data_IF_718590911003
#
_entry.id   IF_718590911003
#
_cell.length_a   1.000
_cell.length_b   1.000
_cell.length_c   1.000
_cell.angle_alpha   90.00
_cell.angle_beta   90.00
_cell.angle_gamma   90.00
#
_symmetry.space_group_name_H-M   'P 1'
#
loop_
_entity.id
_entity.type
_entity.pdbx_description
1 polymer ?
#
# COMPACT_ATOMS: atom_id res chain seq x y z
N UNK A 1 -3.69 20.85 -12.47
CA UNK A 1 -3.69 20.61 -13.82
C UNK A 1 -4.43 21.57 -13.92
N UNK A 2 -4.11 22.80 -14.30
CA UNK A 2 -5.15 24.46 -14.83
C UNK A 2 -4.82 24.39 -15.64
N UNK A 3 -4.04 24.30 -16.91
CA UNK A 3 -3.43 24.46 -18.43
C UNK A 3 -4.38 22.93 -19.09
N UNK A 4 -5.10 21.97 -18.97
CA UNK A 4 -5.49 21.01 -19.80
C UNK A 4 -7.09 22.06 -19.89
N UNK A 5 -7.51 21.90 -18.38
CA UNK A 5 -9.01 22.65 -18.30
C UNK A 5 -9.05 24.13 -18.71
N UNK A 6 -7.63 25.19 -19.07
CA UNK A 6 -7.56 26.03 -19.69
C UNK A 6 -7.71 26.02 -21.23
N UNK A 7 -7.07 24.90 -21.71
CA UNK A 7 -6.76 24.89 -22.70
C UNK A 7 -8.29 24.00 -24.06
N UNK A 8 -8.39 23.38 -22.97
CA UNK A 8 -10.29 22.84 -23.65
C UNK A 8 -11.22 23.81 -23.37
N UNK A 9 -11.09 24.59 -22.63
CA UNK A 9 -12.36 25.98 -22.42
C UNK A 9 -11.78 27.33 -23.56
N UNK A 10 -10.53 26.80 -24.02
CA UNK A 10 -9.61 27.77 -25.31
C UNK A 10 -10.47 27.42 -26.47
N UNK A 11 -9.97 25.97 -26.45
CA UNK A 11 -10.34 25.68 -27.85
C UNK A 11 -12.16 25.33 -27.93
N UNK A 12 -12.93 25.44 -27.19
CA UNK A 12 -14.01 25.75 -26.71
C UNK A 12 -14.25 27.72 -27.28
N UNK A 13 -13.70 28.38 -26.93
CA UNK A 13 -14.31 30.09 -27.32
C UNK A 13 -13.57 29.69 -28.92
N UNK A 14 -12.65 29.23 -29.51
CA UNK A 14 -12.36 29.41 -30.49
C UNK A 14 -13.24 28.88 -31.41
N UNK A 15 -14.09 27.69 -31.02
CA UNK A 15 -14.84 26.91 -31.56
C UNK A 15 -16.29 27.65 -32.24
N UNK A 16 -16.59 28.71 -30.65
CA UNK A 16 -17.79 29.60 -30.77
C UNK A 16 -17.72 30.70 -31.33
N UNK A 17 -16.51 31.56 -31.51
CA UNK A 17 -16.59 32.40 -32.34
C UNK A 17 -15.95 32.20 -33.95
N UNK A 18 -16.43 31.15 -34.13
CA UNK A 18 -16.44 30.52 -35.85
C UNK A 18 -17.40 30.88 -36.41
N UNK A 19 -17.51 31.18 -37.70
CA UNK A 19 -18.67 32.24 -38.17
C UNK A 19 -20.29 30.96 -38.19
N UNK A 20 -20.55 30.02 -37.32
CA UNK A 20 -21.60 29.43 -37.07
C UNK A 20 -22.05 30.06 -35.79
N UNK A 21 -22.54 31.19 -36.16
CA UNK A 21 -23.53 32.48 -34.89
C UNK A 21 -24.83 32.03 -35.19
N UNK A 22 -25.32 30.91 -34.85
CA UNK A 22 -26.60 30.77 -34.83
C UNK A 22 -27.16 29.90 -33.97
N UNK A 23 -26.79 29.74 -32.99
CA UNK A 23 -26.65 29.52 -31.41
C UNK A 23 -27.55 30.50 -30.25
N UNK A 24 -28.73 30.53 -29.89
CA UNK A 24 -29.18 31.88 -28.49
C UNK A 24 -28.19 31.23 -27.56
N UNK A 25 -27.46 33.12 -26.60
CA UNK A 25 -26.96 32.77 -25.85
C UNK A 25 -27.29 32.07 -24.67
N UNK A 26 -28.41 31.58 -24.55
CA UNK A 26 -29.04 30.67 -22.98
C UNK A 26 -28.47 29.26 -23.36
N UNK A 27 -28.69 28.61 -25.02
CA UNK A 27 -27.92 27.25 -25.23
C UNK A 27 -26.61 27.31 -25.23
N UNK A 28 -25.72 28.63 -25.63
CA UNK A 28 -24.22 28.46 -25.77
C UNK A 28 -23.86 28.43 -23.81
N UNK A 29 -24.35 28.93 -23.21
CA UNK A 29 -24.11 29.00 -21.33
C UNK A 29 -24.86 27.37 -20.64
N UNK A 30 -25.88 26.54 -21.38
CA UNK A 30 -26.19 25.43 -21.23
C UNK A 30 -25.07 24.65 -21.75
N UNK A 31 -24.75 24.48 -22.71
CA UNK A 31 -23.62 23.70 -23.29
C UNK A 31 -22.30 23.95 -22.69
N UNK A 32 -21.90 25.16 -22.43
CA UNK A 32 -20.57 25.19 -21.48
C UNK A 32 -20.43 24.51 -19.99
N UNK A 33 -21.85 24.84 -19.43
CA UNK A 33 -21.87 24.16 -18.29
C UNK A 33 -21.95 22.47 -17.84
N UNK A 34 -22.96 21.92 -19.07
CA UNK A 34 -22.82 20.53 -19.49
C UNK A 34 -21.99 19.87 -19.61
N UNK A 35 -20.49 20.96 -20.26
CA UNK A 35 -19.45 20.27 -20.88
C UNK A 35 -18.78 20.48 -19.25
N UNK A 36 -18.16 21.39 -19.01
CA UNK A 36 -17.95 22.08 -17.44
C UNK A 36 -18.01 21.26 -16.66
N UNK A 37 -19.16 20.29 -16.50
CA UNK A 37 -20.00 19.57 -15.21
C UNK A 37 -19.03 17.98 -15.98
N UNK A 38 -19.21 17.63 -17.38
CA UNK A 38 -18.46 16.73 -17.64
C UNK A 38 -17.44 16.25 -18.12
N UNK A 39 -16.55 17.88 -17.98
CA UNK A 39 -14.65 17.78 -17.68
C UNK A 39 -14.78 17.51 -16.45
N UNK A 40 -15.57 18.17 -15.35
CA UNK A 40 -14.78 18.16 -13.84
C UNK A 40 -15.79 16.43 -13.56
N UNK A 41 -16.71 16.16 -13.87
CA UNK A 41 -17.04 14.16 -14.15
C UNK A 41 -15.84 13.64 -14.67
N UNK A 42 -14.99 13.83 -15.97
CA UNK A 42 -13.95 13.21 -16.48
C UNK A 42 -12.85 13.18 -15.66
N UNK A 43 -12.45 14.45 -14.98
CA UNK A 43 -11.35 14.95 -13.91
C UNK A 43 -11.42 13.61 -12.52
N UNK A 44 -12.92 13.93 -12.28
CA UNK A 44 -13.37 13.22 -10.83
C UNK A 44 -13.21 11.53 -10.76
N UNK A 45 -13.39 11.57 -12.08
CA UNK A 45 -13.34 9.86 -12.41
C UNK A 45 -11.94 9.53 -13.00
N UNK A 46 -10.73 10.71 -13.61
CA UNK A 46 -9.28 10.53 -13.27
C UNK A 46 -8.83 10.59 -11.98
N UNK A 47 -8.97 10.99 -10.93
CA UNK A 47 -8.07 11.29 -9.75
C UNK A 47 -8.77 9.72 -8.89
N UNK A 48 -7.96 8.56 -8.67
CA UNK A 48 -8.05 7.80 -8.04
C UNK A 48 -7.06 7.73 -6.76
N UNK A 49 -7.53 7.39 -5.78
CA UNK A 49 -6.75 7.27 -4.63
C UNK A 49 -5.85 7.14 -4.83
N UNK A 50 -4.49 6.83 -3.91
CA UNK A 50 -3.16 6.49 -3.87
C UNK A 50 -3.72 5.00 -3.39
N UNK A 51 -2.73 4.36 -4.70
CA UNK A 51 -3.07 2.52 -4.41
C UNK A 51 -2.07 2.18 -2.88
N UNK A 52 -1.21 3.10 -2.18
CA UNK A 52 -0.55 2.39 -1.15
C UNK A 52 -1.25 2.77 0.25
N UNK A 53 -2.59 3.67 0.40
CA UNK A 53 -3.35 3.40 1.30
C UNK A 53 -4.54 3.09 0.77
N UNK A 54 -4.77 2.22 -0.18
CA UNK A 54 -6.15 0.97 0.11
C UNK A 54 -4.95 -0.51 0.42
N UNK A 55 -4.81 -0.77 1.37
CA UNK A 55 -4.40 -2.12 1.58
C UNK A 55 -5.44 -3.09 0.97
N UNK A 56 -6.92 -3.22 0.69
CA UNK A 56 -7.13 -4.36 0.17
C UNK A 56 -6.86 -4.41 -1.63
N UNK A 57 -7.06 -3.23 -2.29
CA UNK A 57 -6.76 -3.20 -3.14
C UNK A 57 -5.07 -3.64 -3.48
N UNK A 58 -4.30 -2.98 -2.51
CA UNK A 58 -2.82 -3.92 -3.03
C UNK A 58 -2.76 -4.95 -2.90
N UNK A 59 -3.02 -5.53 -1.64
CA UNK A 59 -3.00 -7.01 -1.53
C UNK A 59 -3.62 -7.78 -3.00
N UNK A 60 -4.56 -7.27 -3.15
CA UNK A 60 -5.81 -8.37 -4.34
C UNK A 60 -4.43 -7.80 -5.20
N UNK A 61 -3.78 -6.68 -5.93
CA UNK A 61 -3.16 -6.48 -6.86
C UNK A 61 -1.74 -7.03 -7.12
N UNK A 62 -1.65 -7.43 -5.19
CA UNK A 62 -0.07 -8.39 -5.59
C UNK A 62 -0.51 -9.46 -5.67
N UNK A 63 -1.88 -9.74 -5.63
CA UNK A 63 -1.83 -11.64 -5.95
C UNK A 63 -1.73 -11.80 -7.46
N UNK A 64 -2.41 -10.73 -7.68
CA UNK A 64 -2.37 -10.67 -9.55
C UNK A 64 -0.82 -10.55 -10.07
N UNK A 65 -0.14 -9.51 -9.56
CA UNK A 65 1.05 -9.76 -9.47
C UNK A 65 2.51 -10.81 -9.69
N UNK A 66 1.90 -11.78 -8.94
CA UNK A 66 2.66 -12.37 -8.21
C UNK A 66 3.08 -13.69 -9.58
N UNK A 67 2.30 -13.57 -10.70
CA UNK A 67 2.79 -14.91 -11.97
C UNK A 67 3.72 -13.64 -12.68
N UNK A 68 4.08 -12.24 -12.66
CA UNK A 68 5.26 -11.67 -13.05
C UNK A 68 6.66 -12.45 -12.46
N UNK A 69 7.13 -12.83 -13.50
CA UNK A 69 8.44 -13.34 -12.66
C UNK A 69 9.56 -12.17 -11.96
N UNK A 70 8.93 -10.81 -11.63
CA UNK A 70 9.50 -9.89 -10.99
C UNK A 70 9.93 -9.68 -10.01
N UNK A 71 10.71 -9.69 -8.57
CA UNK A 71 10.64 -9.83 -7.55
C UNK A 71 10.06 -8.56 -6.89
N UNK A 72 9.73 -8.46 -5.65
CA UNK A 72 8.73 -7.09 -5.75
C UNK A 72 9.22 -7.08 -3.78
N UNK A 73 9.22 -6.03 -3.65
CA UNK A 73 10.03 -5.80 -2.52
C UNK A 73 9.25 -4.85 -1.48
N UNK A 74 9.31 -4.55 -0.10
CA UNK A 74 8.40 -4.06 0.82
C UNK A 74 6.81 -4.45 0.88
N UNK A 75 6.06 -4.12 2.31
CA UNK A 75 4.59 -4.28 2.76
C UNK A 75 3.84 -3.71 1.65
N UNK A 76 4.63 -3.10 0.63
CA UNK A 76 3.92 -2.34 -0.03
C UNK A 76 3.82 -3.08 -1.87
N UNK A 77 4.60 -3.70 -2.07
CA UNK A 77 4.88 -5.04 -3.47
C UNK A 77 5.43 -3.86 -4.30
N UNK A 78 6.16 -2.91 -4.16
CA UNK A 78 7.46 -2.22 -4.75
C UNK A 78 8.20 -3.14 -6.04
N UNK A 79 7.94 -2.21 -6.53
CA UNK A 79 8.90 -2.59 -7.93
C UNK A 79 10.34 -2.84 -7.67
N UNK A 80 11.12 -4.03 -8.04
CA UNK A 80 12.99 -3.32 -8.09
C UNK A 80 13.10 -2.15 -8.44
N UNK A 81 13.02 -1.58 -9.54
CA UNK A 81 12.79 -0.05 -9.80
C UNK A 81 13.03 0.92 -8.77
N UNK A 82 12.07 0.84 -7.92
CA UNK A 82 11.97 1.18 -6.45
C UNK A 82 13.16 1.29 -5.92
N UNK A 83 14.00 -0.16 -5.38
CA UNK A 83 14.84 -0.27 -5.01
C UNK A 83 16.25 -0.17 -5.22
N UNK A 84 16.35 0.30 -6.92
CA UNK A 84 17.94 1.07 -7.00
C UNK A 84 17.49 2.99 -6.57
N UNK A 85 16.37 2.75 -6.71
CA UNK A 85 15.90 4.56 -6.45
C UNK A 85 16.30 5.05 -4.45
N UNK A 86 16.07 4.13 -4.18
CA UNK A 86 15.83 4.07 -2.82
C UNK A 86 16.96 3.45 -2.25
N UNK A 87 18.07 2.52 -2.70
CA UNK A 87 18.29 1.83 -2.26
C UNK A 87 18.78 1.05 -0.78
N UNK A 88 17.83 0.35 -1.01
CA UNK A 88 17.35 -0.57 0.19
C UNK A 88 16.70 -0.35 1.23
N UNK A 89 15.97 0.82 1.40
CA UNK A 89 15.15 1.62 2.61
C UNK A 89 14.21 0.49 2.58
N UNK A 90 13.92 0.31 1.28
CA UNK A 90 12.50 -0.09 0.98
C UNK A 90 11.87 -1.51 1.36
N UNK A 91 12.91 -1.93 2.35
CA UNK A 91 12.72 -3.19 3.51
C UNK A 91 12.56 -3.17 4.89
N UNK A 92 13.15 -1.49 4.93
CA UNK A 92 13.12 -1.74 6.21
C UNK A 92 11.87 -1.98 7.50
N UNK A 93 12.08 -0.93 8.60
CA UNK A 93 10.62 -0.45 9.07
C UNK A 93 9.42 -0.17 8.26
N UNK A 94 7.98 -0.40 9.01
CA UNK A 94 6.81 0.20 8.55
C UNK A 94 6.38 1.37 8.37
N UNK A 95 7.29 2.39 9.18
CA UNK A 95 7.19 3.37 8.90
C UNK A 95 7.96 4.00 7.84
N UNK A 96 9.08 3.66 7.47
CA UNK A 96 10.00 3.78 6.28
C UNK A 96 9.58 3.32 5.49
N UNK A 97 8.63 2.42 5.43
CA UNK A 97 8.46 1.52 4.30
C UNK A 97 7.50 2.26 3.65
N UNK A 98 6.70 2.84 4.66
CA UNK A 98 5.21 3.74 4.19
C UNK A 98 6.24 5.40 3.65
N UNK A 99 6.95 5.68 4.24
CA UNK A 99 7.58 7.05 3.73
C UNK A 99 7.88 6.63 2.40
N UNK A 100 8.67 5.97 1.86
CA UNK A 100 8.95 5.48 0.69
C UNK A 100 7.56 5.39 -0.43
N UNK A 101 6.99 4.77 0.35
CA UNK A 101 5.60 4.30 -1.02
C UNK A 101 5.10 5.65 -1.23
N UNK A 102 4.87 6.90 0.02
CA UNK A 102 4.17 8.11 -0.33
C UNK A 102 5.23 9.00 -1.16
N UNK A 103 6.42 9.00 -0.75
CA UNK A 103 7.66 9.87 -1.86
C UNK A 103 7.41 9.49 -3.17
N UNK A 104 7.18 7.72 -3.46
CA UNK A 104 7.41 6.97 -4.55
C UNK A 104 6.50 7.67 -5.71
N UNK A 105 5.52 7.43 -5.30
CA UNK A 105 3.51 7.57 -5.47
C UNK A 105 3.45 9.25 -5.74
N UNK A 106 3.78 9.91 -5.08
CA UNK A 106 4.17 11.63 -5.18
C UNK A 106 5.39 11.90 -6.47
N UNK A 107 6.21 11.23 -6.59
CA UNK A 107 7.22 11.49 -7.56
C UNK A 107 6.67 11.01 -9.00
N UNK A 108 5.67 9.87 -9.29
CA UNK A 108 4.75 9.14 -10.45
C UNK A 108 3.87 10.58 -10.84
N UNK A 109 2.96 10.74 -9.60
CA UNK A 109 1.69 11.26 -9.70
C UNK A 109 2.94 13.13 -10.30
N UNK A 110 3.25 13.02 -10.00
CA UNK A 110 4.43 15.12 -10.57
C UNK A 110 5.04 14.25 -11.71
N UNK A 111 4.95 12.93 -12.09
CA UNK A 111 5.76 12.69 -13.42
C UNK A 111 4.70 13.15 -14.43
N UNK A 112 3.65 12.44 -14.49
CA UNK A 112 2.39 11.77 -15.30
C UNK A 112 1.51 12.83 -15.18
N UNK A 113 1.24 13.16 -14.35
CA UNK A 113 0.12 13.98 -13.88
C UNK A 113 -0.89 13.38 -14.03
N UNK A 114 -1.00 12.11 -13.89
CA UNK A 114 -2.10 11.99 -13.57
C UNK A 114 -2.47 10.51 -12.52
N UNK A 115 -2.83 10.61 -11.55
CA UNK A 115 -2.91 9.34 -10.43
C UNK A 115 -2.82 7.61 -10.70
N UNK A 116 -4.23 7.73 -11.95
CA UNK A 116 -4.13 6.27 -12.24
C UNK A 116 -2.72 5.85 -12.42
N UNK A 117 -2.38 6.48 -13.89
CA UNK A 117 -0.91 6.58 -14.36
C UNK A 117 0.23 6.07 -12.76
N UNK A 118 -0.09 6.71 -12.48
CA UNK A 118 0.76 7.04 -10.99
C UNK A 118 0.70 5.70 -9.98
N UNK A 119 -0.59 5.23 -10.07
CA UNK A 119 -1.20 4.03 -9.30
C UNK A 119 -0.45 2.52 -10.43
N UNK A 120 -0.21 2.30 -11.58
CA UNK A 120 0.24 1.91 -12.37
C UNK A 120 1.60 2.11 -12.36
N UNK A 121 2.29 2.91 -12.64
CA UNK A 121 3.78 3.28 -12.36
C UNK A 121 4.27 2.67 -11.06
N UNK A 122 3.45 2.86 -9.80
CA UNK A 122 3.91 1.96 -8.41
C UNK A 122 3.80 0.78 -8.42
N UNK A 123 2.68 0.24 -9.11
CA UNK A 123 2.28 -1.43 -9.27
C UNK A 123 3.39 -1.73 -10.09
N UNK A 124 3.82 -1.37 -11.61
CA UNK A 124 4.27 -2.32 -12.60
C UNK A 124 6.21 -1.56 -12.45
N UNK A 125 5.86 -0.10 -13.25
CA UNK A 125 7.46 0.83 -13.34
C UNK A 125 7.00 1.65 -14.22
N UNK A 126 7.34 3.11 -14.04
CA UNK A 126 7.24 3.65 -15.01
C UNK A 126 7.19 3.87 -16.54
N UNK A 127 8.73 2.52 -16.59
CA UNK A 127 8.28 2.19 -18.48
C UNK A 127 7.38 1.50 -19.04
N UNK A 128 7.21 0.69 -17.78
CA UNK A 128 5.64 -0.05 -18.36
C UNK A 128 4.54 1.29 -18.78
N UNK A 129 4.41 1.99 -17.77
CA UNK A 129 3.63 3.50 -18.26
C UNK A 129 3.61 3.93 -19.27
N UNK A 130 4.99 4.41 -19.88
CA UNK A 130 5.69 4.68 -20.65
C UNK A 130 5.35 4.13 -22.39
N UNK A 131 5.15 2.53 -21.93
CA UNK A 131 5.25 2.10 -23.45
C UNK A 131 3.11 1.50 -23.65
N UNK A 132 2.53 1.72 -22.70
CA UNK A 132 1.14 1.45 -22.94
C UNK A 132 0.57 2.74 -23.36
N UNK A 133 1.25 3.81 -22.58
CA UNK A 133 0.57 5.08 -22.77
C UNK A 133 -0.05 5.28 -22.34
N UNK A 134 -1.79 6.26 -22.60
CA UNK A 134 -2.30 6.73 -21.70
C UNK A 134 -3.38 5.82 -21.10
N UNK A 135 -3.36 5.95 -19.58
CA UNK A 135 -4.26 4.72 -18.37
C UNK A 135 -5.57 5.43 -18.37
N UNK A 136 -6.78 4.41 -18.91
CA UNK A 136 -8.12 4.59 -18.73
C UNK A 136 -8.30 4.52 -17.96
N UNK A 137 -9.73 5.17 -16.87
CA UNK A 137 -10.06 4.32 -15.83
C UNK A 137 -11.30 3.44 -15.84
N UNK A 138 -11.65 2.95 -17.11
CA UNK A 138 -11.67 1.44 -17.59
C UNK A 138 -11.09 0.54 -17.54
N UNK A 139 -9.37 0.78 -18.08
CA UNK A 139 -8.73 -0.07 -18.12
C UNK A 139 -8.25 -0.36 -16.71
N UNK A 140 -8.39 0.51 -15.97
CA UNK A 140 -7.60 0.57 -14.24
C UNK A 140 -8.61 -0.50 -13.47
N UNK A 141 -9.84 -0.29 -13.95
CA UNK A 141 -11.30 -0.83 -13.09
C UNK A 141 -11.19 -2.56 -13.81
N UNK A 142 -10.79 -2.67 -14.82
CA UNK A 142 -10.95 -3.94 -15.56
C UNK A 142 -9.86 -5.25 -14.54
N UNK A 143 -8.56 -4.23 -14.66
CA UNK A 143 -7.06 -4.80 -13.65
C UNK A 143 -7.70 -5.15 -12.78
N UNK A 144 -8.39 -4.00 -12.07
CA UNK A 144 -8.83 -4.77 -10.22
C UNK A 144 -10.02 -5.52 -10.32
N UNK A 145 -10.73 -5.76 -11.31
CA UNK A 145 -11.76 -7.07 -11.43
C UNK A 145 -11.05 -8.03 -11.52
N UNK A 146 -10.47 -8.00 -12.87
CA UNK A 146 -9.71 -9.33 -12.67
C UNK A 146 -8.49 -9.76 -12.08
N UNK A 147 -7.85 -8.75 -11.23
CA UNK A 147 -7.09 -8.91 -9.59
C UNK A 147 -8.12 -10.04 -8.83
N UNK A 148 -9.41 -9.00 -8.51
CA UNK A 148 -9.94 -9.51 -7.28
C UNK A 148 -10.63 -10.79 -7.54
N UNK A 149 -10.63 -11.26 -9.35
CA UNK A 149 -11.02 -12.56 -9.69
C UNK A 149 -9.88 -13.71 -9.14
N UNK A 150 -8.44 -13.31 -9.51
CA UNK A 150 -7.36 -14.34 -9.33
C UNK A 150 -6.84 -14.63 -7.77
N UNK A 151 -6.94 -13.42 -7.05
CA UNK A 151 -6.84 -13.28 -6.03
C UNK A 151 -8.05 -14.51 -4.99
N UNK A 152 -8.85 -13.80 -5.39
CA UNK A 152 -10.27 -15.15 -4.87
C UNK A 152 -9.97 -16.77 -5.49
N UNK A 153 -9.54 -16.90 -6.09
CA UNK A 153 -8.99 -18.37 -7.21
C UNK A 153 -7.77 -18.76 -6.58
N UNK A 154 -7.10 -17.75 -6.44
CA UNK A 154 -5.70 -18.59 -5.27
C UNK A 154 -6.43 -18.53 -3.36
N UNK A 155 -7.49 -17.97 -3.55
CA UNK A 155 -8.02 -17.97 -1.53
C UNK A 155 -8.57 -20.00 -1.62
N UNK A 156 -9.25 -20.14 -3.19
CA UNK A 156 -9.92 -21.41 -3.10
C UNK A 156 -8.93 -22.85 -2.97
N UNK A 157 -7.69 -22.02 -3.76
CA UNK A 157 -6.55 -23.60 -4.00
C UNK A 157 -5.63 -23.36 -2.81
N UNK A 158 -6.22 -22.30 -1.92
CA UNK A 158 -4.82 -22.54 -0.78
C UNK A 158 -5.43 -23.38 0.01
N UNK A 159 -6.51 -24.59 -0.36
CA UNK A 159 -7.18 -24.78 0.93
C UNK A 159 -6.40 -26.77 0.47
N UNK A 160 -5.90 -26.64 -0.91
CA UNK A 160 -5.92 -28.19 -1.09
C UNK A 160 -4.19 -28.51 -0.56
N UNK A 161 -3.57 -27.84 -0.14
CA UNK A 161 -1.95 -28.47 0.17
C UNK A 161 -2.14 -27.92 1.72
N UNK A 162 -2.74 -27.62 3.28
CA UNK A 162 -1.92 -27.29 3.87
C UNK A 162 -3.05 -28.31 4.47
N UNK A 163 -2.00 -29.15 5.78
CA UNK A 163 -2.51 -29.97 6.64
C UNK A 163 -3.39 -29.77 7.43
N UNK A 164 -4.66 -30.28 7.45
CA UNK A 164 -5.98 -29.90 8.14
C UNK A 164 -6.19 -29.84 9.55
N UNK A 165 -4.59 -29.01 10.02
CA UNK A 165 -4.71 -29.25 11.49
C UNK A 165 -4.01 -27.43 12.23
N UNK A 166 -5.16 -26.88 11.42
CA UNK A 166 -5.43 -25.01 11.93
C UNK A 166 -7.09 -25.45 12.22
N UNK A 167 -7.64 -25.63 12.82
CA UNK A 167 -8.83 -25.34 13.41
C UNK A 167 -8.82 -23.99 13.97
N UNK A 168 -10.16 -22.97 12.96
CA UNK A 168 -10.78 -22.44 14.31
C UNK A 168 -10.25 -22.31 15.54
N UNK A 169 -9.34 -22.35 17.01
CA UNK A 169 -9.34 -22.39 18.26
C UNK A 169 -9.50 -21.09 18.09
N UNK A 170 -10.86 -21.16 18.85
CA UNK A 170 -11.37 -19.91 19.74
C UNK A 170 -10.26 -19.56 20.92
N UNK A 171 -9.16 -18.78 20.25
CA UNK A 171 -8.23 -18.40 21.30
C UNK A 171 -8.97 -18.19 22.43
N UNK A 172 -8.68 -18.90 23.59
CA UNK A 172 -8.78 -18.40 24.64
C UNK A 172 -8.16 -17.35 25.24
N UNK A 173 -9.03 -16.35 25.99
CA UNK A 173 -8.15 -15.20 26.45
C UNK A 173 -7.06 -15.34 27.31
N UNK A 174 -7.72 -16.64 28.02
CA UNK A 174 -6.65 -16.99 28.91
C UNK A 174 -5.32 -17.82 28.65
N UNK A 175 -5.08 -18.20 27.62
CA UNK A 175 -3.96 -18.90 26.88
C UNK A 175 -3.01 -17.66 25.97
N UNK A 176 -3.76 -16.61 26.38
CA UNK A 176 -2.63 -15.26 25.56
C UNK A 176 -1.20 -15.27 26.76
N UNK A 177 -0.21 -15.91 26.46
CA UNK A 177 1.10 -15.58 27.03
C UNK A 177 0.99 -14.34 27.60
N UNK A 178 0.98 -13.83 28.78
CA UNK A 178 0.88 -12.47 29.56
C UNK A 178 2.75 -12.49 29.89
N UNK A 179 3.48 -11.49 29.43
CA UNK A 179 4.22 -10.98 29.31
C UNK A 179 4.74 -9.68 30.09
N UNK A 180 5.61 -9.66 30.97
CA UNK A 180 5.85 -8.13 31.32
C UNK A 180 7.63 -8.28 31.29
N UNK A 181 7.61 -6.42 30.97
CA UNK A 181 8.53 -5.93 30.34
C UNK A 181 9.86 -5.41 31.74
N UNK A 182 10.82 -6.01 31.53
CA UNK A 182 11.57 -5.65 32.80
C UNK A 182 13.27 -5.22 32.03
N UNK A 183 13.50 -3.54 33.01
CA UNK A 183 14.53 -3.44 32.13
C UNK A 183 15.80 -3.84 33.44
N UNK A 184 16.60 -4.09 32.69
CA UNK A 184 18.10 -4.98 33.65
C UNK A 184 18.37 -3.89 34.65
N UNK A 185 18.86 -3.63 35.38
CA UNK A 185 19.29 -2.43 36.63
C UNK A 185 21.26 -3.36 36.53
N UNK A 186 22.06 -2.41 37.15
CA UNK A 186 23.26 -2.34 37.56
C UNK A 186 23.05 -3.43 38.44
N UNK A 187 23.59 -4.74 38.89
CA UNK A 187 24.09 -5.51 39.33
C UNK A 187 23.04 -6.57 39.97
N UNK A 188 22.11 -6.78 38.64
CA UNK A 188 21.20 -7.66 38.76
C UNK A 188 22.06 -9.18 37.68
N UNK A 189 21.31 -10.40 37.88
CA UNK A 189 21.63 -11.23 37.59
C UNK A 189 20.18 -11.98 37.38
N UNK A 190 20.10 -12.80 36.08
CA UNK A 190 18.75 -13.38 35.71
C UNK A 190 18.44 -14.49 37.39
N UNK A 191 19.22 -14.74 37.97
CA UNK A 191 18.61 -15.43 39.35
C UNK A 191 18.34 -14.53 39.75
N UNK A 192 18.91 -12.98 39.96
CA UNK A 192 18.18 -12.35 41.29
C UNK A 192 16.69 -11.60 40.28
N UNK A 193 16.86 -11.44 39.12
CA UNK A 193 15.72 -11.37 38.65
C UNK A 193 14.73 -12.18 38.72
N UNK A 194 14.81 -13.43 38.21
CA UNK A 194 13.78 -14.28 38.85
C UNK A 194 13.34 -14.76 40.06
N UNK A 195 14.00 -14.90 41.06
CA UNK A 195 13.50 -14.54 42.92
C UNK A 195 12.62 -13.11 42.86
N UNK A 196 13.13 -12.55 42.47
CA UNK A 196 11.65 -11.10 42.10
C UNK A 196 10.17 -11.81 41.79
N UNK A 197 10.47 -12.69 40.96
CA UNK A 197 9.44 -13.22 40.41
C UNK A 197 9.07 -14.88 40.34
N UNK A 198 8.48 -15.52 41.84
CA UNK A 198 8.52 -16.56 42.19
C UNK A 198 7.58 -17.53 41.45
N UNK A 199 6.86 -17.02 40.52
CA UNK A 199 5.72 -18.27 39.65
C UNK A 199 6.69 -18.36 38.29
N UNK A 200 7.91 -18.25 38.34
CA UNK A 200 8.82 -18.14 37.30
C UNK A 200 10.06 -19.12 37.30
N UNK A 201 10.34 -19.67 36.02
CA UNK A 201 11.21 -20.58 36.11
C UNK A 201 12.40 -19.71 35.56
N UNK A 202 13.75 -20.36 35.61
CA UNK A 202 14.97 -19.81 34.91
C UNK A 202 15.08 -20.06 33.78
N UNK A 203 15.09 -21.00 33.23
CA UNK A 203 14.74 -22.01 31.80
C UNK A 203 13.84 -21.49 31.01
N UNK A 204 12.72 -20.64 31.53
CA UNK A 204 11.81 -20.29 30.86
C UNK A 204 11.76 -18.94 30.66
N UNK A 205 13.28 -17.90 31.51
CA UNK A 205 13.31 -16.99 31.32
C UNK A 205 14.67 -16.70 30.26
N UNK A 206 14.91 -17.57 30.36
CA UNK A 206 16.27 -17.59 29.67
C UNK A 206 15.23 -18.15 27.78
N UNK A 207 14.74 -18.84 27.57
CA UNK A 207 14.18 -19.51 26.79
C UNK A 207 12.93 -18.40 26.22
N UNK A 208 12.05 -17.42 26.59
CA UNK A 208 11.79 -15.83 26.18
C UNK A 208 12.55 -15.28 25.72
N UNK A 209 13.33 -14.87 26.24
CA UNK A 209 14.63 -14.37 25.93
C UNK A 209 15.80 -14.83 25.01
N UNK A 210 15.76 -15.05 24.25
CA UNK A 210 16.04 -16.08 22.95
C UNK A 210 17.89 -16.89 23.65
N UNK A 211 17.09 -17.56 24.78
CA UNK A 211 18.14 -18.85 24.97
C UNK A 211 19.67 -17.88 25.65
N UNK A 212 19.46 -16.64 25.79
CA UNK A 212 20.43 -16.01 26.32
C UNK A 212 21.47 -15.86 27.98
N UNK A 213 21.77 -16.72 28.43
CA UNK A 213 22.41 -16.92 30.08
C UNK A 213 22.75 -15.15 30.32
N UNK A 214 23.19 -14.50 29.87
CA UNK A 214 24.41 -13.36 29.94
C UNK A 214 23.27 -11.92 29.42
N UNK A 215 22.95 -10.93 29.91
CA UNK A 215 22.52 -9.95 30.76
C UNK A 215 23.18 -8.69 30.79
N UNK A 216 22.78 -7.62 30.57
CA UNK A 216 23.42 -6.23 30.37
C UNK A 216 22.36 -5.35 30.75
N UNK A 217 22.86 -4.39 31.93
CA UNK A 217 22.32 -2.82 32.58
C UNK A 217 21.58 -2.24 30.96
N UNK A 218 20.18 -2.25 31.57
CA UNK A 218 19.68 -1.10 30.29
C UNK A 218 18.91 -2.47 29.28
N UNK A 219 19.17 -3.36 29.38
CA UNK A 219 18.57 -4.54 28.23
C UNK A 219 16.64 -4.70 29.36
N UNK A 220 16.42 -4.66 27.96
CA UNK A 220 14.85 -5.18 28.20
C UNK A 220 14.62 -6.41 28.06
N UNK A 221 14.32 -7.23 29.39
CA UNK A 221 14.05 -8.86 29.38
C UNK A 221 11.92 -8.71 29.21
N UNK A 222 11.89 -9.74 28.73
CA UNK A 222 10.83 -10.47 28.53
C UNK A 222 10.09 -11.32 29.62
N UNK A 223 9.55 -11.10 30.43
CA UNK A 223 9.07 -12.07 31.90
C UNK A 223 7.66 -12.32 31.13
N UNK A 224 7.63 -14.01 31.26
CA UNK A 224 6.26 -14.46 31.39
C UNK A 224 5.43 -14.51 32.70
N UNK A 225 4.41 -14.35 32.51
CA UNK A 225 3.64 -13.98 34.08
C UNK A 225 2.85 -15.30 34.03
#
# INVERSE_FOLDING_TARGET
MPRLKLFLLFLLTIVLDGPLGALDGVHLNRLSLDMEASIDALEKQAASAPIYMDTRALQTMRAYLIHDDVPRHSIYGLHTASLMRYAGIVDADSSTCFAVAQTLWSDYYCEFKDSLAANMAFLHSPTHVRREGLITAKAWNAIKEEALMVAGMDAHNRNDGADESQASVAVDLADIPLFASYVVKTGDSLWKIQRHFPHMHLDALIQANHGKETIYPGQVLMIPL
#
